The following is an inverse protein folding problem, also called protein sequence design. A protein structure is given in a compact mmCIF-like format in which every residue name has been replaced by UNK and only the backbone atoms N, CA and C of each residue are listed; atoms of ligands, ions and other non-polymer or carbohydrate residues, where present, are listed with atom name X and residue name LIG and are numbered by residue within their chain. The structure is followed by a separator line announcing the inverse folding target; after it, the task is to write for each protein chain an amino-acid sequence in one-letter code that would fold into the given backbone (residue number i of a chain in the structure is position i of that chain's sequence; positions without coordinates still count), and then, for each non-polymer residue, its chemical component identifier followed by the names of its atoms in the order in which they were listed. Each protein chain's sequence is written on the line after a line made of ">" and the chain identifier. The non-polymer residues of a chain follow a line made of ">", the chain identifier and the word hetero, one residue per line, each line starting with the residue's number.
data_IF_305422431268
#
_entry.id   IF_305422431268
#
_cell.length_a   1.000
_cell.length_b   1.000
_cell.length_c   1.000
_cell.angle_alpha   90.00
_cell.angle_beta   90.00
_cell.angle_gamma   90.00
#
_symmetry.space_group_name_H-M   'P 1'
#
loop_
_entity.id
_entity.type
_entity.pdbx_description
1 polymer ?
#
# COMPACT_ATOMS: atom_id res chain seq x y z
N UNK A 1 -38.28 -5.13 14.56
CA UNK A 1 -37.59 -5.34 13.72
C UNK A 1 -36.17 -4.40 13.99
N UNK A 2 -34.67 -5.22 14.16
CA UNK A 2 -33.93 -5.31 14.29
C UNK A 2 -33.26 -5.27 13.13
N UNK A 3 -32.83 -3.65 12.35
CA UNK A 3 -32.00 -3.55 11.27
C UNK A 3 -30.46 -2.89 11.89
N UNK A 4 -29.90 -3.98 11.94
CA UNK A 4 -28.30 -4.01 11.47
C UNK A 4 -27.78 -3.84 13.08
N UNK A 5 -27.23 -5.67 13.43
CA UNK A 5 -25.97 -5.50 14.69
C UNK A 5 -25.15 -5.78 13.32
N UNK A 6 -25.26 -4.71 12.07
CA UNK A 6 -23.49 -4.68 11.71
C UNK A 6 -22.51 -4.08 11.79
N UNK A 7 -21.42 -4.66 12.31
CA UNK A 7 -20.32 -4.37 13.25
C UNK A 7 -19.55 -3.25 12.31
N UNK A 8 -19.27 -1.93 12.51
CA UNK A 8 -18.10 -1.41 11.77
C UNK A 8 -16.67 -1.60 12.05
N UNK A 9 -16.17 -1.30 11.23
CA UNK A 9 -14.29 -1.41 11.08
C UNK A 9 -13.98 -0.16 10.91
N UNK A 10 -12.80 0.18 11.57
CA UNK A 10 -12.37 1.63 11.44
C UNK A 10 -11.17 1.81 11.59
N UNK A 11 -10.51 2.34 11.28
CA UNK A 11 -8.77 2.69 10.58
C UNK A 11 -8.45 3.38 12.47
N UNK A 12 -7.64 3.18 13.19
CA UNK A 12 -7.15 4.44 14.51
C UNK A 12 -6.21 5.59 13.93
N UNK A 13 -5.97 5.04 12.37
CA UNK A 13 -5.06 6.29 11.76
C UNK A 13 -5.05 6.51 10.20
N UNK A 14 -5.91 7.43 9.80
CA UNK A 14 -5.63 7.71 8.62
C UNK A 14 -4.82 8.30 7.96
N UNK A 15 -3.85 8.57 8.12
CA UNK A 15 -2.74 9.47 7.38
C UNK A 15 -1.35 8.76 7.82
N UNK A 16 -0.78 7.93 6.69
CA UNK A 16 0.37 6.89 7.42
C UNK A 16 1.63 7.61 6.20
N UNK A 17 2.74 8.09 7.03
CA UNK A 17 3.72 8.47 6.41
C UNK A 17 4.79 7.45 6.49
N UNK A 18 5.19 6.87 5.24
CA UNK A 18 6.11 6.18 5.28
C UNK A 18 7.41 6.44 4.49
N UNK A 19 8.44 6.39 5.17
CA UNK A 19 9.76 7.47 4.68
C UNK A 19 10.85 6.40 3.43
N UNK A 20 10.94 6.86 2.85
CA UNK A 20 10.95 5.40 1.57
C UNK A 20 13.01 5.45 1.78
N UNK A 21 13.48 6.76 2.35
CA UNK A 21 15.13 7.16 2.32
C UNK A 21 15.38 8.07 0.39
N UNK A 22 16.76 7.57 1.05
CA UNK A 22 17.57 8.24 -0.41
C UNK A 22 18.37 6.96 -1.09
N UNK A 23 17.97 6.91 -2.30
CA UNK A 23 18.21 5.74 -2.95
C UNK A 23 18.90 6.06 -3.82
N UNK A 24 20.35 5.43 -3.89
CA UNK A 24 21.28 5.66 -5.09
C UNK A 24 20.60 5.28 -6.64
N UNK A 25 20.85 6.62 -7.37
CA UNK A 25 20.47 5.98 -8.91
C UNK A 25 20.88 4.95 -9.66
N UNK A 26 22.30 4.84 -9.57
CA UNK A 26 23.30 3.25 -9.43
C UNK A 26 22.43 1.61 -9.27
N UNK A 27 21.32 2.05 -8.28
CA UNK A 27 21.12 0.91 -7.74
C UNK A 27 19.29 0.03 -8.22
N UNK A 28 18.95 1.62 -9.77
CA UNK A 28 18.47 1.56 -10.79
C UNK A 28 18.97 -0.01 -11.67
N UNK A 29 18.25 -0.71 -12.42
CA UNK A 29 19.11 -1.86 -13.07
C UNK A 29 18.43 -2.33 -14.16
N UNK A 30 17.32 -1.28 -14.76
CA UNK A 30 16.52 -1.51 -16.02
C UNK A 30 14.79 -1.38 -15.34
N UNK A 31 14.09 -1.08 -16.15
CA UNK A 31 12.52 -0.97 -16.10
C UNK A 31 12.47 -2.20 -15.20
N UNK A 32 11.37 -1.91 -14.61
CA UNK A 32 10.64 -3.00 -13.46
C UNK A 32 11.52 -3.43 -12.38
N UNK A 33 12.83 -3.37 -12.06
CA UNK A 33 13.16 -3.25 -10.90
C UNK A 33 13.79 -2.53 -9.77
N UNK A 34 13.63 -3.07 -8.59
CA UNK A 34 13.49 -2.27 -7.67
C UNK A 34 14.60 -1.89 -6.98
N UNK A 35 14.35 -0.73 -6.13
CA UNK A 35 15.74 -0.27 -5.77
C UNK A 35 15.85 0.49 -4.14
N UNK A 36 16.98 0.03 -3.41
CA UNK A 36 17.05 0.60 -2.33
C UNK A 36 16.29 -0.30 -1.22
N UNK A 37 16.10 -0.59 0.12
CA UNK A 37 15.34 -0.99 1.37
C UNK A 37 13.75 -1.03 0.92
N UNK A 38 13.09 -2.07 1.11
CA UNK A 38 11.55 -2.13 1.57
C UNK A 38 11.40 -1.64 2.97
N UNK A 39 10.71 -0.72 3.25
CA UNK A 39 10.56 0.12 3.97
C UNK A 39 8.61 -0.27 4.67
N UNK A 40 8.81 -1.09 5.67
CA UNK A 40 7.46 -1.66 6.07
C UNK A 40 6.58 -0.35 6.87
N UNK A 41 5.58 -0.66 6.57
CA UNK A 41 4.22 0.33 7.25
C UNK A 41 3.38 -0.52 7.75
N UNK A 42 2.35 -0.35 8.55
CA UNK A 42 1.17 -0.80 8.86
C UNK A 42 -0.49 -0.21 8.98
N UNK A 43 -1.57 -0.54 8.78
CA UNK A 43 -2.87 0.24 8.55
C UNK A 43 -3.54 -0.37 10.08
N UNK A 44 -3.66 0.39 11.16
CA UNK A 44 -4.35 -0.24 12.35
C UNK A 44 -5.73 -0.53 12.30
N UNK A 45 -6.37 -1.42 12.24
CA UNK A 45 -7.86 -1.89 11.87
C UNK A 45 -8.59 -2.25 13.45
N UNK A 46 -9.64 -1.94 13.53
CA UNK A 46 -10.42 -2.49 14.54
C UNK A 46 -12.15 -2.85 14.13
N UNK A 47 -12.25 -4.06 14.77
CA UNK A 47 -13.75 -3.95 14.52
C UNK A 47 -15.16 -3.84 15.60
N UNK A 48 -16.21 -3.87 15.70
CA UNK A 48 -16.86 -4.43 16.79
C UNK A 48 -17.19 -5.43 16.60
N UNK A 49 -17.69 -6.15 15.58
CA UNK A 49 -18.16 -7.67 15.42
C UNK A 49 -17.19 -8.04 14.37
N UNK A 50 -17.43 -9.33 14.12
CA UNK A 50 -15.74 -10.46 13.77
C UNK A 50 -16.15 -9.75 11.64
N UNK A 51 -15.31 -9.46 11.13
CA UNK A 51 -15.09 -9.22 10.01
C UNK A 51 -13.83 -9.74 9.37
N UNK A 52 -13.82 -9.84 7.60
CA UNK A 52 -12.97 -9.95 7.06
C UNK A 52 -12.59 -8.69 6.46
N UNK A 53 -11.05 -8.53 6.52
CA UNK A 53 -10.23 -7.36 6.08
C UNK A 53 -9.97 -7.27 4.98
N UNK A 54 -10.08 -6.46 3.90
CA UNK A 54 -9.92 -5.70 2.79
C UNK A 54 -9.46 -4.62 2.42
N UNK A 55 -8.25 -4.54 1.78
CA UNK A 55 -7.57 -3.08 1.98
C UNK A 55 -6.96 -2.86 0.37
N UNK A 56 -7.62 -1.77 -0.26
CA UNK A 56 -7.22 -1.26 -1.66
C UNK A 56 -6.23 -0.20 -1.79
N UNK A 57 -5.54 -0.29 -2.64
CA UNK A 57 -4.91 1.29 -2.79
C UNK A 57 -5.01 1.83 -4.15
N UNK A 58 -5.37 3.29 -4.05
CA UNK A 58 -5.66 3.91 -5.08
C UNK A 58 -5.05 5.13 -5.20
N UNK A 59 -4.69 5.63 -6.63
CA UNK A 59 -3.88 7.16 -6.68
C UNK A 59 -3.01 6.78 -8.46
N UNK A 60 -2.54 7.71 -8.88
CA UNK A 60 -2.42 8.35 -10.18
C UNK A 60 -0.49 7.15 -10.21
N UNK A 61 -0.97 6.02 -11.62
CA UNK A 61 0.43 5.32 -11.89
C UNK A 61 0.96 5.89 -12.36
N UNK A 62 2.23 5.03 -12.49
CA UNK A 62 3.74 5.67 -12.93
C UNK A 62 3.31 5.10 -14.31
N UNK A 63 2.60 3.75 -14.37
CA UNK A 63 2.79 3.29 -15.91
C UNK A 63 1.15 2.78 -15.86
N UNK A 64 -0.28 3.29 -16.73
CA UNK A 64 -1.27 3.16 -16.88
C UNK A 64 -1.66 1.99 -17.29
N UNK A 65 -0.62 1.68 -17.96
CA UNK A 65 -1.18 -0.40 -18.80
C UNK A 65 -0.46 -1.20 -18.03
N UNK A 66 0.80 -0.94 -16.58
CA UNK A 66 1.28 -1.72 -15.73
C UNK A 66 0.40 -2.33 -14.30
N UNK A 67 -0.06 -0.46 -13.65
CA UNK A 67 -0.89 -0.28 -13.08
C UNK A 67 -0.09 -0.76 -11.51
N UNK A 68 1.16 -1.71 -11.56
CA UNK A 68 1.99 -2.06 -10.23
C UNK A 68 3.06 -0.54 -9.11
N UNK A 69 2.90 0.11 -9.80
CA UNK A 69 3.67 1.55 -9.20
C UNK A 69 2.95 2.96 -9.41
N UNK A 70 2.73 3.66 -7.87
CA UNK A 70 2.11 4.97 -7.65
C UNK A 70 3.25 5.87 -8.51
N UNK A 71 2.74 6.84 -8.94
CA UNK A 71 3.62 7.84 -9.87
C UNK A 71 4.31 8.86 -8.37
N UNK A 72 5.26 9.34 -9.03
CA UNK A 72 5.57 10.47 -8.36
C UNK A 72 5.04 12.10 -8.26
N UNK A 73 5.03 12.56 -6.89
CA UNK A 73 4.08 13.79 -7.75
C UNK A 73 5.42 14.74 -8.45
N UNK A 74 4.73 15.89 -9.03
CA UNK A 74 4.77 16.09 -10.20
C UNK A 74 5.61 17.45 -9.66
N UNK A 75 6.50 17.67 -8.94
CA UNK A 75 6.87 19.35 -8.66
C UNK A 75 8.71 19.59 -9.08
N UNK A 76 8.74 20.50 -9.19
CA UNK A 76 10.16 21.52 -9.79
C UNK A 76 11.22 20.86 -8.88
N UNK A 77 12.27 19.31 -9.61
CA UNK A 77 13.41 19.05 -9.20
C UNK A 77 13.02 17.79 -8.68
N UNK A 78 11.71 16.91 -9.27
CA UNK A 78 11.04 16.10 -8.92
C UNK A 78 12.25 14.92 -9.66
N UNK A 79 12.23 13.46 -8.94
CA UNK A 79 13.18 12.75 -9.86
C UNK A 79 12.23 11.83 -11.06
N UNK A 80 12.49 11.53 -12.15
CA UNK A 80 11.69 10.95 -13.33
C UNK A 80 12.21 9.05 -13.54
N UNK A 81 11.03 8.49 -14.50
CA UNK A 81 11.50 7.27 -14.45
C UNK A 81 11.76 6.35 -13.59
N UNK A 82 11.13 6.73 -12.48
CA UNK A 82 10.91 6.09 -10.88
C UNK A 82 9.29 6.06 -10.44
N UNK A 83 9.22 5.15 -10.10
CA UNK A 83 7.93 5.05 -9.01
C UNK A 83 7.93 4.58 -7.94
N UNK A 84 6.75 4.05 -6.74
CA UNK A 84 6.57 3.42 -5.57
C UNK A 84 5.77 2.23 -5.83
N UNK A 85 6.71 1.16 -5.64
CA UNK A 85 6.02 -0.29 -5.64
C UNK A 85 5.48 -0.53 -4.53
N UNK A 86 4.14 -0.67 -3.58
CA UNK A 86 3.25 -1.02 -3.19
C UNK A 86 3.33 -2.60 -2.82
N UNK A 87 3.80 -3.33 -1.78
CA UNK A 87 3.82 -4.62 -1.79
C UNK A 87 2.97 -5.07 -0.47
N UNK A 88 2.05 -6.74 -0.39
CA UNK A 88 1.67 -6.88 1.03
C UNK A 88 2.62 -7.69 1.91
N UNK A 89 2.54 -7.28 3.30
CA UNK A 89 3.84 -7.44 4.28
C UNK A 89 3.49 -8.63 4.84
N UNK A 90 4.12 -9.43 5.83
CA UNK A 90 3.81 -10.44 7.26
C UNK A 90 2.55 -9.95 7.62
N UNK A 91 1.66 -10.84 7.10
CA UNK A 91 0.34 -11.13 7.52
C UNK A 91 -0.13 -12.76 7.73
N UNK A 92 -1.08 -12.85 8.35
CA UNK A 92 -1.43 -14.40 8.19
C UNK A 92 -2.71 -14.80 7.20
N UNK A 93 -2.55 -15.99 7.35
CA UNK A 93 -3.47 -16.66 6.66
C UNK A 93 -4.86 -16.32 6.78
N UNK A 94 -5.68 -15.82 5.44
CA UNK A 94 -5.39 -16.47 4.22
C UNK A 94 -4.69 -14.84 3.29
N UNK A 95 -4.28 -14.26 3.82
CA UNK A 95 -3.44 -13.23 3.53
C UNK A 95 -2.46 -13.66 2.32
N UNK A 96 -2.35 -12.65 1.08
CA UNK A 96 -1.01 -13.34 -0.23
C UNK A 96 0.05 -13.07 1.00
N UNK A 97 1.41 -13.74 0.35
CA UNK A 97 2.77 -13.88 0.51
C UNK A 97 3.47 -12.64 0.99
N UNK A 98 4.54 -12.44 1.41
CA UNK A 98 4.56 -10.61 2.24
C UNK A 98 5.78 -11.02 0.80
N UNK A 99 5.42 -9.41 0.21
CA UNK A 99 6.49 -9.26 -1.08
C UNK A 99 5.60 -9.35 -2.70
N UNK A 100 4.59 -10.01 -2.06
CA UNK A 100 3.92 -10.16 -3.59
C UNK A 100 2.85 -8.63 -3.77
N UNK A 101 3.29 -7.85 -5.16
CA UNK A 101 2.99 -6.83 -5.11
C UNK A 101 0.98 -6.38 -5.00
N UNK A 102 1.30 -5.15 -5.30
CA UNK A 102 -0.63 -4.75 -4.90
C UNK A 102 -0.49 -4.17 -6.27
N UNK A 103 -1.93 -4.07 -6.81
CA UNK A 103 -2.26 -3.95 -8.43
C UNK A 103 -2.87 -2.45 -7.26
N UNK A 104 -2.47 -1.55 -8.28
CA UNK A 104 -2.68 0.27 -7.81
C UNK A 104 -4.15 0.50 -8.72
N UNK A 105 -5.10 1.27 -8.03
CA UNK A 105 -6.58 1.19 -8.43
C UNK A 105 -7.46 -0.01 -8.41
N UNK A 106 -7.21 -1.59 -7.51
CA UNK A 106 -8.05 -2.41 -8.00
C UNK A 106 -9.04 -2.28 -6.80
N UNK A 107 -9.93 -2.58 -7.18
CA UNK A 107 -11.53 -2.82 -6.23
C UNK A 107 -12.24 -3.67 -6.09
N UNK A 108 -12.45 -4.55 -7.66
CA UNK A 108 -12.84 -5.76 -7.59
C UNK A 108 -13.12 -7.15 -7.39
N UNK A 109 -11.67 -6.89 -6.73
CA UNK A 109 -10.46 -8.62 -6.52
C UNK A 109 -9.11 -8.33 -5.50
N UNK A 110 -10.18 -8.09 -4.39
CA UNK A 110 -9.38 -7.64 -3.23
C UNK A 110 -9.22 -8.87 -2.51
N UNK A 111 -8.19 -9.52 -1.81
CA UNK A 111 -7.72 -10.79 -0.92
C UNK A 111 -7.90 -10.35 0.27
N UNK A 112 -8.60 -10.97 1.12
CA UNK A 112 -8.64 -10.86 2.55
C UNK A 112 -7.41 -10.86 3.18
N UNK A 113 -6.83 -9.73 3.74
CA UNK A 113 -5.95 -9.60 4.45
C UNK A 113 -5.76 -10.20 5.86
N UNK A 114 -7.23 -10.78 6.73
CA UNK A 114 -6.75 -10.71 7.81
C UNK A 114 -8.41 -11.17 8.42
N UNK A 115 -8.96 -11.85 9.34
CA UNK A 115 -10.46 -12.07 9.82
C UNK A 115 -10.03 -11.30 11.43
N UNK A 116 -10.91 -10.54 11.34
CA UNK A 116 -10.79 -9.58 12.90
C UNK A 116 -12.56 -10.36 13.46
N UNK A 117 -11.86 -10.77 14.64
CA UNK A 117 -13.04 -11.31 15.55
C UNK A 117 -14.14 -10.55 16.19
N UNK A 118 -13.35 -9.47 17.20
CA UNK A 118 -13.70 -8.24 17.59
C UNK A 118 -12.43 -7.58 18.60
N UNK A 119 -12.38 -6.45 18.49
CA UNK A 119 -11.37 -5.12 18.48
C UNK A 119 -12.07 -4.31 19.14
N UNK A 120 -10.99 -3.05 19.82
CA UNK A 120 -11.43 -1.51 20.11
C UNK A 120 -10.57 -1.38 19.35
N UNK A 121 -10.32 0.23 19.58
CA UNK A 121 -9.35 1.31 19.01
C UNK A 121 -8.20 0.96 19.78
N UNK A 122 -8.18 0.73 21.31
CA UNK A 122 -7.33 0.23 22.31
C UNK A 122 -6.68 -1.22 21.94
N UNK A 123 -6.99 -1.91 20.98
CA UNK A 123 -6.65 -3.27 20.64
C UNK A 123 -6.73 -3.60 19.24
N UNK A 124 -6.33 -2.17 18.87
CA UNK A 124 -6.79 -2.53 16.66
C UNK A 124 -5.63 -3.48 16.73
N UNK A 125 -5.64 -3.91 15.50
CA UNK A 125 -5.24 -4.92 14.32
C UNK A 125 -4.17 -4.41 13.78
N UNK A 126 -2.69 -4.75 13.57
CA UNK A 126 -2.19 -4.23 12.15
C UNK A 126 -1.89 -5.26 10.77
N UNK A 127 -2.89 -4.28 9.99
CA UNK A 127 -2.43 -5.11 8.80
C UNK A 127 -1.12 -4.50 8.10
N UNK A 128 -0.08 -5.49 7.71
CA UNK A 128 1.20 -5.18 7.56
C UNK A 128 1.41 -4.81 5.86
N UNK A 129 2.16 -4.29 5.18
CA UNK A 129 2.28 -3.67 4.17
C UNK A 129 4.13 -3.41 4.00
N UNK A 130 4.63 -3.22 2.58
CA UNK A 130 6.25 -2.57 2.33
C UNK A 130 5.67 -1.50 1.05
N UNK A 131 6.77 -0.53 0.98
CA UNK A 131 6.68 -0.12 -0.09
C UNK A 131 8.48 -0.42 -0.57
N UNK A 132 8.75 0.56 -1.35
CA UNK A 132 9.65 0.64 -2.29
C UNK A 132 9.81 1.23 -3.47
N UNK A 133 10.84 2.14 -3.77
CA UNK A 133 11.44 2.30 -5.28
C UNK A 133 11.00 1.60 -6.64
N UNK A 134 10.59 1.66 -7.85
CA UNK A 134 10.84 0.80 -8.75
C UNK A 134 10.83 1.85 -9.75
N UNK A 135 12.16 1.17 -11.02
CA UNK A 135 11.97 2.02 -11.98
C UNK A 135 10.76 1.35 -13.26
N UNK A 136 10.83 2.29 -13.49
CA UNK A 136 9.48 2.53 -14.82
C UNK A 136 9.54 3.09 -16.31
N UNK A 137 11.05 4.13 -16.36
CA UNK A 137 11.34 4.87 -17.18
C UNK A 137 12.68 4.08 -17.97
N UNK A 138 12.85 4.48 -19.38
CA UNK A 138 14.51 3.87 -19.56
C UNK A 138 15.56 4.59 -19.29
N UNK A 139 15.25 5.61 -18.66
CA UNK A 139 16.33 6.34 -18.07
C UNK A 139 16.03 7.24 -16.34
N UNK A 140 16.62 7.17 -15.46
CA UNK A 140 16.30 7.38 -13.98
C UNK A 140 16.66 9.10 -13.89
N UNK A 141 16.09 9.90 -13.34
CA UNK A 141 16.84 10.94 -13.72
C UNK A 141 16.80 11.54 -11.83
N UNK A 142 17.77 11.48 -11.13
CA UNK A 142 17.43 12.64 -9.73
C UNK A 142 16.96 13.23 -9.34
N UNK A 143 16.59 13.21 -8.00
CA UNK A 143 14.77 14.27 -7.65
C UNK A 143 14.06 13.95 -6.74
N UNK A 144 13.70 14.76 -6.17
CA UNK A 144 12.43 14.48 -4.86
C UNK A 144 11.73 13.42 -5.38
N UNK A 145 11.23 12.19 -4.49
CA UNK A 145 10.40 11.19 -5.27
C UNK A 145 9.46 11.19 -4.09
N UNK A 146 8.60 12.06 -4.11
CA UNK A 146 7.59 11.88 -2.89
C UNK A 146 6.52 10.89 -4.30
N UNK A 147 5.39 10.33 -3.15
CA UNK A 147 4.03 9.87 -3.73
C UNK A 147 2.84 9.96 -2.75
N UNK A 148 1.79 10.08 -3.44
CA UNK A 148 0.78 9.61 -2.57
C UNK A 148 -0.18 8.66 -2.86
N UNK A 149 -1.01 7.72 -2.13
CA UNK A 149 -1.99 7.20 -2.31
C UNK A 149 -2.79 7.06 -1.40
N UNK A 150 -3.99 6.74 -1.92
CA UNK A 150 -5.62 6.65 -0.44
C UNK A 150 -5.77 5.29 -0.71
N UNK A 151 -5.89 4.46 0.89
CA UNK A 151 -6.24 2.99 0.86
C UNK A 151 -8.17 3.52 1.05
N UNK A 152 -8.46 2.24 0.78
CA UNK A 152 -9.70 1.77 1.31
C UNK A 152 -10.15 1.06 1.91
N UNK A 153 -10.88 0.58 3.15
CA UNK A 153 -10.84 -0.42 3.66
C UNK A 153 -12.44 -1.12 3.86
N UNK A 154 -12.25 -2.20 3.18
CA UNK A 154 -13.47 -2.84 3.00
C UNK A 154 -13.63 -3.93 3.96
N UNK A 155 -14.89 -4.15 4.26
CA UNK A 155 -15.04 -5.23 5.45
C UNK A 155 -16.55 -5.88 5.10
N UNK A 156 -16.76 -7.13 5.61
CA UNK A 156 -17.96 -8.26 5.56
C UNK A 156 -18.06 -8.91 6.75
#
# INVERSE_FOLDING_TARGET
>A
MDIGANGSCQVTRSSIGVNLGTVNKAEFKGKTTVAGAAQTFSIPVFCSTPADIRIGFFGVTADPGIGDALALAQVVGAASGVGIKLSYGNNSAPAPSAGTPIKINEASNLPVLKHITASSAATAENINFSARYVQTGDRVTPGRANGLATFALEYN
#
